data_IF_284098773565
#
_entry.id   IF_284098773565
#
_cell.length_a   1.000
_cell.length_b   1.000
_cell.length_c   1.000
_cell.angle_alpha   90.00
_cell.angle_beta   90.00
_cell.angle_gamma   90.00
#
_symmetry.space_group_name_H-M   'P 1'
#
loop_
_entity.id
_entity.type
_entity.pdbx_description
1 polymer ?
#
# COMPACT_ATOMS: atom_id res chain seq x y z
N UNK A 1 1.98 27.87 3.81
CA UNK A 1 2.07 26.56 4.04
C UNK A 1 1.75 25.52 3.15
N UNK A 2 0.20 25.42 3.27
CA UNK A 2 -0.52 24.59 2.32
C UNK A 2 -0.28 25.02 0.94
N UNK A 3 0.18 25.69 0.24
CA UNK A 3 0.77 25.38 -1.58
C UNK A 3 1.90 24.58 -1.16
N UNK A 4 2.48 24.69 -0.38
CA UNK A 4 4.03 24.37 -0.17
C UNK A 4 3.61 22.38 -0.18
N UNK A 5 2.91 22.15 0.64
CA UNK A 5 1.86 20.91 0.79
C UNK A 5 1.11 20.41 -0.48
N UNK A 6 0.36 21.17 -1.05
CA UNK A 6 -0.14 21.24 -3.06
C UNK A 6 0.45 20.91 -3.45
N UNK A 7 1.93 21.76 -3.42
CA UNK A 7 3.14 21.89 -5.06
C UNK A 7 3.23 20.26 -5.40
N UNK A 8 3.55 19.06 -3.89
CA UNK A 8 3.47 17.81 -3.86
C UNK A 8 3.05 16.45 -3.50
N UNK A 9 1.86 16.51 -3.59
CA UNK A 9 0.89 16.09 -3.23
C UNK A 9 1.20 14.34 -3.54
N UNK A 10 1.08 14.30 -4.95
CA UNK A 10 1.78 13.10 -5.34
C UNK A 10 2.91 12.40 -4.82
N UNK A 11 4.09 13.15 -4.83
CA UNK A 11 5.55 12.93 -4.40
C UNK A 11 5.55 12.91 -2.86
N UNK A 12 4.51 12.93 -1.99
CA UNK A 12 4.23 13.01 -0.86
C UNK A 12 3.57 11.59 -0.35
N UNK A 13 2.68 11.37 -1.14
CA UNK A 13 1.97 10.13 -0.74
C UNK A 13 2.76 9.15 -1.43
N UNK A 14 3.14 9.15 -2.36
CA UNK A 14 4.46 7.95 -2.92
C UNK A 14 5.56 7.66 -1.72
N UNK A 15 5.88 8.78 -0.77
CA UNK A 15 7.17 8.39 -0.05
C UNK A 15 6.51 8.01 1.42
N UNK A 16 5.33 8.38 1.71
CA UNK A 16 4.53 8.16 2.77
C UNK A 16 4.11 7.17 2.83
N UNK A 17 3.51 6.36 1.39
CA UNK A 17 3.15 4.82 1.20
C UNK A 17 4.65 3.71 1.25
N UNK A 18 5.82 4.22 0.42
CA UNK A 18 7.07 3.42 0.66
C UNK A 18 7.61 3.87 1.94
N UNK A 19 7.74 4.55 3.02
CA UNK A 19 7.89 4.23 4.30
C UNK A 19 6.73 3.40 5.37
N UNK A 20 5.56 3.38 4.81
CA UNK A 20 4.46 2.82 5.18
C UNK A 20 4.85 0.86 5.41
N UNK A 21 4.85 0.99 3.68
CA UNK A 21 4.96 -0.41 3.16
C UNK A 21 6.98 -1.23 4.04
N UNK A 22 7.49 -0.41 4.07
CA UNK A 22 8.85 -0.58 4.46
C UNK A 22 8.23 -1.16 6.29
N UNK A 23 7.72 -0.34 6.83
CA UNK A 23 7.93 -0.25 8.58
C UNK A 23 6.95 -1.75 8.53
N UNK A 24 5.86 -1.89 8.07
CA UNK A 24 5.14 -3.18 7.94
C UNK A 24 5.73 -4.34 7.11
N UNK A 25 6.75 -4.53 6.27
CA UNK A 25 7.73 -5.32 5.67
C UNK A 25 8.47 -5.60 7.73
N UNK A 26 9.33 -4.66 7.89
CA UNK A 26 9.96 -4.96 9.12
C UNK A 26 9.08 -5.40 9.90
N UNK A 27 8.34 -5.39 10.67
CA UNK A 27 7.26 -5.81 11.62
C UNK A 27 6.63 -7.30 10.86
N UNK A 28 6.97 -7.29 9.64
CA UNK A 28 5.92 -8.93 9.50
C UNK A 28 7.44 -9.91 9.42
N UNK A 29 8.56 -9.13 9.20
CA UNK A 29 9.96 -10.21 9.19
C UNK A 29 10.17 -10.27 10.90
N UNK A 30 10.54 -9.37 11.58
CA UNK A 30 10.50 -9.34 12.89
C UNK A 30 9.42 -10.47 13.97
N UNK A 31 8.21 -10.82 13.83
CA UNK A 31 6.84 -11.51 14.47
C UNK A 31 6.37 -12.14 13.31
N UNK A 32 6.66 -12.79 12.62
CA UNK A 32 5.85 -13.52 11.88
C UNK A 32 4.71 -14.55 11.94
N UNK A 33 4.97 -15.20 13.30
CA UNK A 33 4.10 -15.98 14.19
C UNK A 33 3.16 -15.27 14.81
N UNK A 34 3.39 -14.22 15.85
CA UNK A 34 2.60 -13.62 16.23
C UNK A 34 1.44 -13.00 15.24
N UNK A 35 2.18 -12.07 14.42
CA UNK A 35 1.35 -11.61 13.40
C UNK A 35 0.06 -12.61 12.49
N UNK A 36 0.90 -13.87 11.99
CA UNK A 36 0.04 -15.11 11.52
C UNK A 36 -1.07 -15.48 12.89
N UNK A 37 -1.11 -15.73 13.60
CA UNK A 37 -1.68 -15.91 14.98
C UNK A 37 -3.15 -14.68 15.28
N UNK A 38 -2.96 -13.47 14.93
CA UNK A 38 -3.24 -12.34 14.92
C UNK A 38 -4.85 -12.90 13.51
N UNK A 39 -3.85 -13.29 12.08
CA UNK A 39 -4.52 -12.82 11.16
C UNK A 39 -5.50 -14.15 11.54
N UNK A 40 -4.98 -15.52 11.54
CA UNK A 40 -6.03 -16.70 11.17
C UNK A 40 -4.90 -18.14 11.14
N UNK A 41 -6.03 -19.33 11.24
CA UNK A 41 -4.28 -20.46 10.78
C UNK A 41 -3.44 -20.67 9.87
N UNK A 42 -4.14 -19.76 8.61
CA UNK A 42 -3.93 -20.18 6.97
C UNK A 42 -2.89 -19.23 7.21
N UNK A 43 -2.19 -18.21 8.14
CA UNK A 43 -0.87 -17.26 7.83
C UNK A 43 -0.34 -17.67 8.65
N UNK A 44 0.29 -18.64 7.86
CA UNK A 44 1.59 -19.67 8.13
C UNK A 44 3.35 -18.07 8.33
N UNK A 45 4.19 -18.70 8.94
CA UNK A 45 4.75 -17.97 9.25
C UNK A 45 5.82 -17.56 7.85
N UNK A 46 5.60 -18.73 6.89
CA UNK A 46 6.25 -18.36 5.55
C UNK A 46 5.32 -17.91 4.59
N UNK A 47 4.34 -17.75 4.73
CA UNK A 47 2.79 -16.78 3.91
C UNK A 47 3.41 -15.02 4.76
N UNK A 48 3.31 -14.92 6.01
CA UNK A 48 4.24 -13.62 6.42
C UNK A 48 5.06 -13.56 6.01
N UNK A 49 5.92 -13.55 6.07
CA UNK A 49 7.32 -13.76 5.35
C UNK A 49 7.35 -13.44 4.18
N UNK A 50 6.36 -13.71 3.21
CA UNK A 50 6.39 -13.73 2.17
C UNK A 50 5.62 -12.22 1.61
N UNK A 51 4.61 -12.11 2.67
CA UNK A 51 3.96 -10.45 2.19
C UNK A 51 5.16 -9.70 3.11
N UNK A 52 5.95 -9.65 4.23
CA UNK A 52 7.18 -9.09 4.31
C UNK A 52 7.96 -8.32 3.33
N UNK A 53 8.26 -9.88 2.38
CA UNK A 53 9.26 -9.51 1.18
C UNK A 53 8.56 -8.64 0.22
N UNK A 54 7.02 -9.07 -0.50
CA UNK A 54 6.27 -8.29 -1.01
C UNK A 54 6.59 -6.57 -0.86
N UNK A 55 6.24 -6.46 0.97
CA UNK A 55 6.14 -4.38 1.05
C UNK A 55 7.37 -4.14 1.38
N UNK A 56 8.30 -5.06 1.22
CA UNK A 56 9.99 -4.23 1.42
C UNK A 56 9.92 -4.12 -0.13
N UNK A 57 9.50 -4.57 -1.34
CA UNK A 57 9.98 -4.64 -2.54
C UNK A 57 8.97 -3.18 -2.58
N UNK A 58 7.66 -3.66 -2.03
CA UNK A 58 6.82 -2.41 -2.93
C UNK A 58 6.77 -1.02 -2.37
N UNK A 59 7.83 -1.09 -0.77
CA UNK A 59 8.00 0.11 -0.21
C UNK A 59 9.09 1.04 -0.82
N UNK A 60 10.28 0.27 -1.20
CA UNK A 60 11.38 0.66 -1.84
C UNK A 60 10.89 1.30 -3.42
N UNK A 61 9.89 0.42 -3.99
CA UNK A 61 9.21 1.30 -4.91
C UNK A 61 9.12 2.15 -5.26
N UNK A 62 8.30 2.45 -4.02
CA UNK A 62 7.31 3.82 -3.62
C UNK A 62 8.54 4.58 -3.49
N UNK A 63 9.67 4.88 -2.98
CA UNK A 63 10.64 5.39 -2.14
C UNK A 63 11.20 6.01 -3.40
N UNK A 64 11.52 4.92 -3.93
CA UNK A 64 12.54 5.49 -5.25
C UNK A 64 11.44 6.37 -6.43
N UNK A 65 10.03 5.86 -6.60
CA UNK A 65 9.79 6.82 -7.50
C UNK A 65 8.77 8.37 -7.12
N UNK A 66 8.68 8.16 -5.11
CA UNK A 66 8.25 9.33 -4.79
C UNK A 66 9.62 10.38 -4.85
N UNK A 67 10.92 10.37 -4.64
CA UNK A 67 11.91 11.01 -5.00
C UNK A 67 12.22 11.70 -6.24
N UNK A 68 11.26 11.09 -7.90
CA UNK A 68 11.72 11.69 -8.86
C UNK A 68 11.16 13.03 -9.28
N UNK A 69 11.65 13.63 -9.98
CA UNK A 69 11.53 15.48 -9.90
C UNK A 69 11.11 15.42 -11.08
N UNK A 70 10.12 15.08 -11.99
CA UNK A 70 8.58 14.74 -11.57
C UNK A 70 8.93 13.34 -11.50
N UNK A 71 7.76 12.79 -10.60
CA UNK A 71 7.42 11.09 -10.46
C UNK A 71 7.17 10.85 -12.16
N UNK A 72 7.60 9.85 -12.75
CA UNK A 72 7.03 9.09 -13.64
C UNK A 72 5.85 8.59 -13.95
N UNK A 73 4.95 9.25 -14.74
CA UNK A 73 3.15 8.59 -14.89
C UNK A 73 3.42 7.48 -15.39
N UNK A 74 3.95 6.72 -16.09
CA UNK A 74 3.90 5.40 -16.23
C UNK A 74 3.74 4.43 -14.98
N UNK A 75 4.98 4.55 -14.14
CA UNK A 75 5.15 3.85 -12.50
C UNK A 75 4.33 4.60 -11.47
N UNK A 76 3.45 5.72 -11.83
CA UNK A 76 2.62 5.80 -10.99
C UNK A 76 0.90 4.98 -11.37
N UNK A 77 1.71 5.23 -12.33
CA UNK A 77 -0.15 4.58 -12.83
C UNK A 77 -0.40 2.78 -12.59
N UNK A 78 0.78 2.40 -12.31
CA UNK A 78 1.55 0.86 -12.32
C UNK A 78 1.57 0.98 -10.33
N UNK A 79 1.55 2.20 -10.17
CA UNK A 79 1.52 1.90 -8.68
C UNK A 79 0.24 2.13 -8.11
N UNK A 80 -0.80 2.88 -8.95
CA UNK A 80 -2.46 2.66 -8.82
C UNK A 80 -3.02 1.70 -8.90
N UNK A 81 -2.59 0.73 -10.05
CA UNK A 81 -3.03 -0.71 -10.64
C UNK A 81 -2.42 -1.48 -9.66
N UNK A 82 -1.56 -1.88 -8.93
CA UNK A 82 -1.35 -2.66 -7.39
C UNK A 82 -1.85 -2.31 -6.53
N UNK A 83 -2.27 -1.12 -6.13
CA UNK A 83 -3.00 -0.69 -5.15
C UNK A 83 -4.92 -1.34 -5.59
N UNK A 84 -4.91 -0.68 -6.45
CA UNK A 84 -6.11 -1.74 -7.08
C UNK A 84 -6.64 -3.57 -6.44
N UNK A 85 -5.29 -4.03 -7.07
CA UNK A 85 -5.42 -5.68 -7.12
C UNK A 85 -5.02 -5.37 -5.81
N UNK A 86 -4.33 -5.12 -5.10
CA UNK A 86 -4.42 -5.59 -3.47
C UNK A 86 -5.66 -4.92 -2.45
N UNK A 87 -6.30 -4.07 -3.13
CA UNK A 87 -7.56 -3.64 -2.49
C UNK A 87 -8.56 -4.96 -2.80
N UNK A 88 -8.88 -5.26 -4.17
CA UNK A 88 -9.42 -6.24 -4.99
C UNK A 88 -9.17 -7.74 -4.44
N UNK A 89 -7.67 -8.40 -3.80
CA UNK A 89 -7.23 -9.14 -3.41
C UNK A 89 -8.23 -9.04 -1.48
N UNK A 90 -8.14 -8.41 -0.81
CA UNK A 90 -8.52 -8.18 0.63
C UNK A 90 -9.75 -8.14 0.48
N UNK A 91 -10.43 -7.74 -0.53
CA UNK A 91 -12.07 -7.63 -0.99
C UNK A 91 -12.40 -9.61 -0.90
N UNK A 92 -11.22 -9.81 -1.98
CA UNK A 92 -11.85 -11.67 -2.15
C UNK A 92 -11.49 -12.40 -0.89
N UNK A 93 -10.15 -11.68 -0.07
CA UNK A 93 -9.94 -12.82 1.05
C UNK A 93 -10.82 -12.40 2.02
N UNK A 94 -11.55 -11.24 2.26
CA UNK A 94 -12.83 -11.03 3.11
C UNK A 94 -14.47 -11.81 2.81
N UNK A 95 -14.47 -12.13 1.72
CA UNK A 95 -15.64 -12.65 1.04
C UNK A 95 -15.28 -14.18 0.99
N UNK A 96 -14.41 -14.68 0.34
CA UNK A 96 -14.30 -16.19 0.05
C UNK A 96 -13.42 -16.72 1.32
N UNK A 97 -12.44 -15.90 1.77
CA UNK A 97 -11.31 -16.96 2.72
C UNK A 97 -11.85 -16.44 4.70
N UNK A 98 -12.96 -16.06 4.75
CA UNK A 98 -13.69 -15.78 5.90
C UNK A 98 -13.62 -16.41 7.24
N UNK A 99 -13.52 -17.74 6.68
CA UNK A 99 -13.85 -18.76 7.99
C UNK A 99 -12.55 -19.18 7.79
N UNK A 100 -11.49 -18.68 7.19
CA UNK A 100 -10.28 -19.13 7.79
C UNK A 100 -9.71 -17.72 8.74
N UNK A 101 -10.15 -16.63 9.29
CA UNK A 101 -9.71 -15.60 9.74
C UNK A 101 -10.39 -15.64 10.95
N UNK A 102 -9.44 -15.09 11.64
CA UNK A 102 -9.69 -14.58 12.86
C UNK A 102 -10.57 -12.92 13.11
N UNK A 103 -11.75 -12.48 13.99
CA UNK A 103 -11.90 -11.39 14.12
C UNK A 103 -11.03 -10.35 13.87
N UNK A 104 -9.99 -10.66 14.58
CA UNK A 104 -8.87 -9.42 14.29
C UNK A 104 -8.42 -9.50 12.61
N UNK A 105 -8.14 -10.57 12.09
CA UNK A 105 -7.71 -10.76 10.60
C UNK A 105 -8.64 -10.60 10.05
N UNK A 106 -10.23 -9.93 9.94
CA UNK A 106 -11.25 -9.60 9.64
C UNK A 106 -11.14 -8.28 9.56
N UNK A 107 -10.88 -7.13 10.95
CA UNK A 107 -10.97 -6.16 11.13
C UNK A 107 -9.26 -5.59 10.32
N UNK A 108 -8.36 -6.45 10.62
CA UNK A 108 -6.64 -5.68 10.11
C UNK A 108 -6.96 -5.64 8.44
N UNK A 109 -7.25 -7.04 7.86
CA UNK A 109 -7.32 -6.66 6.60
C UNK A 109 -9.05 -5.67 5.95
N UNK A 110 -9.58 -5.54 6.52
CA UNK A 110 -10.24 -4.71 5.93
C UNK A 110 -10.17 -3.07 6.72
N UNK A 111 -9.90 -2.68 7.77
CA UNK A 111 -8.75 -1.77 7.77
C UNK A 111 -7.97 -1.14 6.81
N UNK A 112 -7.19 -2.77 6.50
CA UNK A 112 -5.70 -2.50 5.45
C UNK A 112 -6.23 -2.05 3.68
N UNK A 113 -7.47 -2.67 3.80
CA UNK A 113 -8.38 -2.48 2.27
C UNK A 113 -8.63 -0.96 2.11
N UNK A 114 -9.40 -0.54 3.01
CA UNK A 114 -9.89 0.82 2.81
C UNK A 114 -8.31 1.73 2.74
N UNK A 115 -7.42 1.60 3.76
CA UNK A 115 -5.96 3.03 3.97
C UNK A 115 -5.80 2.65 2.48
N UNK A 116 -5.54 1.50 1.37
CA UNK A 116 -5.01 1.29 0.80
C UNK A 116 -5.41 2.25 -0.95
N UNK A 117 -7.02 1.96 -0.90
CA UNK A 117 -7.91 2.38 -1.54
C UNK A 117 -8.20 4.14 -1.06
N UNK A 118 -7.68 4.74 0.01
CA UNK A 118 -7.22 6.00 0.23
C UNK A 118 -6.26 6.65 -0.19
N UNK A 119 -5.11 5.94 -0.67
CA UNK A 119 -3.58 6.28 -0.97
C UNK A 119 -3.90 6.06 -2.73
N UNK A 120 -4.40 5.26 -3.38
CA UNK A 120 -4.67 4.85 -4.59
C UNK A 120 -5.51 6.41 -4.57
N UNK A 121 -6.85 6.76 -4.37
CA UNK A 121 -7.26 7.85 -4.73
C UNK A 121 -6.81 9.15 -4.59
N UNK A 122 -5.78 8.75 -2.95
CA UNK A 122 -4.71 10.40 -3.62
C UNK A 122 -4.14 10.24 -4.46
N UNK A 123 -3.00 8.96 -4.83
CA UNK A 123 -2.38 9.03 -6.06
C UNK A 123 -2.75 9.47 -7.21
N UNK A 124 -4.13 9.16 -7.65
CA UNK A 124 -4.99 9.33 -8.80
C UNK A 124 -5.01 10.79 -8.86
N UNK A 125 -5.60 11.55 -7.65
CA UNK A 125 -6.06 13.06 -7.50
C UNK A 125 -4.58 13.78 -7.88
N UNK A 126 -3.09 13.09 -7.23
CA UNK A 126 -1.77 13.12 -7.70
C UNK A 126 -1.74 13.65 -8.79
N UNK A 127 -2.02 12.40 -9.65
CA UNK A 127 -1.35 12.16 -10.92
C UNK A 127 -2.08 13.26 -11.87
N UNK A 128 -3.20 13.57 -11.88
CA UNK A 128 -4.29 14.19 -12.67
C UNK A 128 -3.85 16.23 -12.42
N UNK A 129 -3.06 16.23 -11.07
CA UNK A 129 -3.06 17.59 -11.28
C UNK A 129 -1.56 17.73 -11.90
N UNK A 130 -1.00 17.20 -11.73
CA UNK A 130 0.52 17.09 -12.19
C UNK A 130 0.38 16.78 -13.87
N UNK A 131 -0.27 15.95 -14.45
CA UNK A 131 -0.62 16.06 -16.08
C UNK A 131 -1.26 17.70 -16.04
N UNK A 132 -2.42 17.73 -15.72
CA UNK A 132 -2.66 19.27 -16.13
C UNK A 132 -1.80 20.57 -15.68
N UNK A 133 -0.88 20.01 -14.71
CA UNK A 133 0.27 21.23 -14.59
C UNK A 133 1.54 21.57 -15.95
N UNK A 134 1.14 20.33 -16.72
CA UNK A 134 2.02 20.29 -18.14
C UNK A 134 1.96 20.60 -19.45
N UNK A 135 0.50 20.84 -18.98
CA UNK A 135 0.07 20.82 -19.77
C UNK A 135 -0.73 22.74 -20.18
N UNK A 136 -0.38 23.20 -19.31
CA UNK A 136 -0.62 24.68 -18.73
C UNK A 136 0.35 25.71 -18.88
#
# INVERSE_FOLDING_TARGET
MFAALNRNLLQSVLLADGVFSLAVAALFFAIPGPVGALVGPFATPALVNGLAAFFLLWGLFHLALGRQAPPSAAAVRLAIAGDGLWVIGSIAVLVAGRDGLTLTGIALVAVAAVAVADILLLKQIGLIRQQRAAVA
#
